data_IF_969686067219
#
_entry.id   IF_969686067219
#
_cell.length_a   1.000
_cell.length_b   1.000
_cell.length_c   1.000
_cell.angle_alpha   90.00
_cell.angle_beta   90.00
_cell.angle_gamma   90.00
#
_symmetry.space_group_name_H-M   'P 1'
#
loop_
_entity.id
_entity.type
_entity.pdbx_description
1 polymer ?
#
# COMPACT_ATOMS: atom_id res chain seq x y z
N UNK A 1 -8.85 -22.31 6.93
CA UNK A 1 -7.88 -22.38 6.32
C UNK A 1 -7.86 -23.31 5.07
N UNK A 2 -8.70 -23.96 5.01
CA UNK A 2 -9.36 -24.87 3.91
C UNK A 2 -9.69 -24.18 2.88
N UNK A 3 -10.35 -22.98 3.06
CA UNK A 3 -10.59 -22.75 1.75
C UNK A 3 -9.44 -21.60 1.17
N UNK A 4 -8.23 -21.07 1.61
CA UNK A 4 -7.34 -20.94 1.42
C UNK A 4 -6.51 -21.77 0.17
N UNK A 5 -6.16 -23.02 0.77
CA UNK A 5 -5.67 -24.00 0.44
C UNK A 5 -6.27 -24.62 -1.17
N UNK A 6 -7.69 -24.26 -1.49
CA UNK A 6 -7.90 -24.78 -2.47
C UNK A 6 -7.47 -23.66 -3.68
N UNK A 7 -7.07 -22.48 -3.38
CA UNK A 7 -6.98 -21.54 -4.16
C UNK A 7 -5.36 -21.03 -4.36
N UNK A 8 -4.49 -21.75 -3.62
CA UNK A 8 -2.88 -21.89 -3.74
C UNK A 8 -2.65 -21.73 -4.70
N UNK A 9 -3.04 -22.59 -6.17
CA UNK A 9 -2.04 -22.25 -7.38
C UNK A 9 -2.51 -21.16 -7.95
N UNK A 10 -4.02 -20.65 -7.55
CA UNK A 10 -4.04 -19.27 -8.48
C UNK A 10 -2.91 -18.10 -8.32
N UNK A 11 -2.05 -18.41 -6.74
CA UNK A 11 -1.56 -17.11 -6.13
C UNK A 11 -0.13 -17.08 -6.78
N UNK A 12 0.41 -15.84 -7.76
CA UNK A 12 1.56 -15.81 -8.17
C UNK A 12 2.67 -14.89 -7.70
N UNK A 13 3.84 -15.26 -7.63
CA UNK A 13 4.91 -14.12 -7.03
C UNK A 13 5.38 -12.97 -7.93
N UNK A 14 4.82 -11.96 -7.38
CA UNK A 14 5.64 -10.80 -8.78
C UNK A 14 6.70 -11.22 -9.20
N UNK A 15 6.71 -11.21 -10.22
CA UNK A 15 7.97 -11.02 -11.32
C UNK A 15 8.93 -9.61 -11.21
N UNK A 16 10.10 -9.40 -11.69
CA UNK A 16 10.13 -7.64 -11.72
C UNK A 16 9.62 -6.76 -12.65
N UNK A 17 9.00 -6.93 -13.56
CA UNK A 17 7.98 -6.80 -14.68
C UNK A 17 6.61 -6.61 -14.32
N UNK A 18 6.36 -7.45 -13.19
CA UNK A 18 5.04 -7.24 -12.92
C UNK A 18 4.38 -5.60 -12.16
N UNK A 19 3.25 -5.83 -13.16
CA UNK A 19 2.99 -4.53 -12.58
C UNK A 19 1.65 -4.67 -11.28
N UNK A 20 1.92 -3.91 -10.55
CA UNK A 20 1.45 -3.88 -9.22
C UNK A 20 0.96 -2.53 -8.95
N UNK A 21 -0.42 -2.43 -8.41
CA UNK A 21 -1.38 -1.45 -8.82
C UNK A 21 -1.71 -1.38 -6.96
N UNK A 22 -0.88 -1.26 -6.16
CA UNK A 22 -1.42 -0.88 -5.12
C UNK A 22 -1.48 0.39 -4.42
N UNK A 23 -1.82 1.54 -4.77
CA UNK A 23 -1.73 2.99 -4.56
C UNK A 23 -3.44 3.36 -5.19
N UNK A 24 -3.92 3.11 -5.61
CA UNK A 24 -6.15 2.97 -6.10
C UNK A 24 -6.08 1.52 -6.52
N UNK A 25 -7.37 1.48 -6.31
CA UNK A 25 -8.51 1.10 -7.28
C UNK A 25 -8.19 1.32 -8.55
N UNK A 26 -8.73 0.13 -9.39
CA UNK A 26 -8.79 0.09 -11.16
C UNK A 26 -10.38 0.54 -11.25
N UNK A 27 -11.23 0.85 -10.49
CA UNK A 27 -12.58 1.29 -10.55
C UNK A 27 -13.08 2.54 -10.11
N UNK A 28 -12.51 2.97 -8.99
CA UNK A 28 -12.83 3.61 -8.03
C UNK A 28 -11.21 4.57 -7.37
N UNK A 29 -11.49 5.55 -6.76
CA UNK A 29 -10.50 6.09 -6.15
C UNK A 29 -10.06 6.31 -5.21
N UNK A 30 -10.45 4.86 -4.18
CA UNK A 30 -10.25 4.36 -2.95
C UNK A 30 -8.72 3.60 -2.96
N UNK A 31 -8.19 3.82 -2.14
CA UNK A 31 -6.57 3.83 -1.47
C UNK A 31 -6.34 2.88 -0.51
N UNK A 32 -5.17 3.06 -0.04
CA UNK A 32 -5.31 2.19 1.29
C UNK A 32 -5.71 3.28 2.49
N UNK A 33 -5.61 4.01 2.58
CA UNK A 33 -6.17 4.68 3.75
C UNK A 33 -7.73 5.18 3.62
N UNK A 34 -8.94 4.32 2.48
CA UNK A 34 -9.67 4.22 2.63
C UNK A 34 -10.30 3.15 4.10
N UNK A 35 -11.55 3.73 4.22
CA UNK A 35 -12.26 2.93 5.31
C UNK A 35 -11.91 1.23 5.08
N UNK A 36 -12.13 1.04 4.26
CA UNK A 36 -11.89 -0.41 4.12
C UNK A 36 -10.83 -1.37 2.87
N UNK A 37 -9.89 0.10 3.45
CA UNK A 37 -8.52 -0.57 2.73
C UNK A 37 -8.35 -0.57 1.09
N UNK A 38 -7.66 -0.97 0.80
CA UNK A 38 -7.25 -1.65 -0.70
C UNK A 38 -6.70 -2.95 -0.79
N UNK A 39 -7.65 -4.24 -1.63
CA UNK A 39 -8.40 -5.30 -2.05
C UNK A 39 -7.02 -5.74 -3.16
N UNK A 40 -5.79 -5.93 -3.03
CA UNK A 40 -4.79 -6.59 -3.80
C UNK A 40 -5.14 -8.05 -4.30
N UNK A 41 -5.35 -8.17 -5.49
CA UNK A 41 -4.97 -9.48 -6.19
C UNK A 41 -3.92 -10.02 -6.40
N UNK A 42 -3.53 -11.77 -5.60
CA UNK A 42 -2.43 -12.20 -5.48
C UNK A 42 -2.14 -12.65 -6.29
N UNK A 43 -3.17 -12.55 -7.94
CA UNK A 43 -2.96 -13.47 -9.33
C UNK A 43 -2.71 -12.45 -10.38
N UNK A 44 -3.28 -11.39 -10.31
CA UNK A 44 -3.39 -10.12 -11.14
C UNK A 44 -2.73 -8.41 -10.84
N UNK A 45 -2.21 -8.63 -9.53
CA UNK A 45 -1.45 -7.13 -8.93
C UNK A 45 -2.55 -6.23 -8.71
N UNK A 46 -3.94 -6.51 -9.43
CA UNK A 46 -4.72 -5.05 -9.39
C UNK A 46 -5.45 -4.56 -8.01
N UNK A 47 -5.62 -3.59 -7.37
CA UNK A 47 -6.26 -3.08 -6.54
C UNK A 47 -7.21 -2.86 -6.76
N UNK A 48 -8.34 -3.04 -5.86
CA UNK A 48 -9.66 -3.15 -6.11
C UNK A 48 -10.15 -2.58 -5.00
N UNK A 49 -11.50 -1.87 -4.41
CA UNK A 49 -12.04 -1.00 -3.57
C UNK A 49 -12.92 -2.11 -3.15
N UNK A 50 -13.74 -1.97 -1.88
CA UNK A 50 -14.87 -3.52 -0.94
C UNK A 50 -15.50 -3.60 -2.12
N UNK A 51 -16.18 -2.63 -2.65
CA UNK A 51 -17.45 -2.56 -3.73
C UNK A 51 -17.00 -2.91 -4.92
N UNK A 52 -16.42 -2.88 -5.53
CA UNK A 52 -15.83 -4.35 -6.46
C UNK A 52 -15.07 -4.96 -6.83
N UNK A 53 -14.84 -5.51 -5.14
CA UNK A 53 -14.00 -6.81 -5.12
C UNK A 53 -14.93 -7.76 -5.76
N UNK A 54 -16.59 -7.84 -5.34
CA UNK A 54 -16.82 -9.33 -5.52
C UNK A 54 -17.59 -9.30 -7.05
N UNK A 55 -17.69 -8.03 -8.02
CA UNK A 55 -17.89 -8.03 -8.64
C UNK A 55 -16.90 -8.32 -10.03
N UNK A 56 -15.44 -7.95 -9.23
CA UNK A 56 -13.96 -8.51 -10.31
C UNK A 56 -13.71 -10.25 -9.94
N UNK A 57 -13.80 -10.59 -8.37
CA UNK A 57 -13.63 -11.97 -8.13
C UNK A 57 -15.14 -12.89 -9.45
N UNK A 58 -16.11 -12.42 -9.53
CA UNK A 58 -17.03 -13.26 -10.18
C UNK A 58 -16.32 -13.30 -11.59
N UNK A 59 -16.03 -12.01 -12.40
CA UNK A 59 -15.69 -12.06 -13.56
C UNK A 59 -14.34 -12.33 -14.24
N UNK A 60 -13.45 -12.67 -13.07
CA UNK A 60 -12.27 -13.19 -13.10
C UNK A 60 -11.61 -14.72 -12.28
N UNK A 61 -12.62 -14.88 -11.66
CA UNK A 61 -12.41 -16.01 -10.80
C UNK A 61 -11.27 -15.98 -9.92
N UNK A 62 -10.57 -14.93 -9.75
CA UNK A 62 -10.11 -14.54 -8.78
C UNK A 62 -10.59 -14.58 -7.48
N UNK A 63 -9.63 -15.46 -6.26
CA UNK A 63 -9.99 -15.76 -5.13
C UNK A 63 -9.96 -15.34 -3.96
N UNK A 64 -8.13 -14.55 -3.84
CA UNK A 64 -7.42 -14.62 -2.89
C UNK A 64 -6.64 -13.03 -2.91
N UNK A 65 -7.30 -12.41 -2.30
CA UNK A 65 -6.96 -11.10 -2.14
C UNK A 65 -5.71 -10.73 -1.01
N UNK A 66 -5.38 -9.25 -0.59
CA UNK A 66 -4.37 -9.43 0.35
C UNK A 66 -4.98 -7.72 0.21
N UNK A 67 -5.72 -7.20 1.49
CA UNK A 67 -6.08 -6.11 2.01
C UNK A 67 -4.95 -5.33 2.56
N UNK A 68 -4.58 -3.91 2.16
CA UNK A 68 -3.56 -3.25 2.66
C UNK A 68 -4.68 -2.21 2.92
N UNK A 69 -4.32 -1.92 4.36
CA UNK A 69 -4.84 -0.63 5.02
C UNK A 69 -3.92 -0.07 5.92
N UNK A 70 -4.13 1.45 5.50
CA UNK A 70 -3.14 2.53 6.05
C UNK A 70 -4.24 3.46 7.33
N UNK A 71 -3.41 3.67 8.22
CA UNK A 71 -3.87 4.12 9.31
C UNK A 71 -2.63 5.45 9.76
N UNK A 72 -3.78 6.47 10.02
CA UNK A 72 -3.08 8.19 10.13
C UNK A 72 -3.07 8.23 11.51
N UNK A 73 -1.95 7.84 12.24
CA UNK A 73 -1.70 7.96 13.73
C UNK A 73 -1.31 9.19 14.24
N UNK A 74 -2.00 10.20 15.07
CA UNK A 74 -1.25 11.66 15.26
C UNK A 74 -0.16 10.89 16.55
N UNK A 75 0.74 11.49 15.88
CA UNK A 75 2.16 11.19 17.09
C UNK A 75 2.13 12.23 18.07
N UNK A 76 1.89 11.70 19.32
CA UNK A 76 1.30 12.13 20.35
C UNK A 76 2.67 13.06 21.20
N UNK A 77 2.63 14.50 21.25
CA UNK A 77 3.64 15.71 21.43
C UNK A 77 4.25 15.09 22.66
N UNK A 78 4.19 13.97 23.61
CA UNK A 78 4.34 13.21 24.89
C UNK A 78 5.93 13.09 24.90
N UNK A 79 6.46 13.10 23.39
CA UNK A 79 7.85 12.66 22.68
C UNK A 79 9.19 13.92 23.41
N UNK A 80 8.65 14.97 23.25
CA UNK A 80 9.68 16.27 23.01
C UNK A 80 9.78 16.56 24.59
N UNK A 81 10.35 16.28 25.67
CA UNK A 81 10.52 16.99 26.64
C UNK A 81 11.65 17.78 25.98
N UNK A 82 11.09 18.93 25.89
CA UNK A 82 11.91 20.14 25.22
C UNK A 82 10.96 21.40 25.44
N UNK A 83 11.45 22.45 25.42
CA UNK A 83 10.61 23.77 25.58
C UNK A 83 10.05 24.29 24.29
N UNK A 84 8.36 24.12 24.62
CA UNK A 84 8.07 24.59 23.56
C UNK A 84 8.24 25.79 23.02
N UNK A 85 8.92 25.71 21.60
CA UNK A 85 9.95 27.04 20.93
C UNK A 85 9.14 28.05 20.73
N UNK A 86 9.04 28.77 21.63
CA UNK A 86 8.10 30.18 21.20
C UNK A 86 8.04 30.89 19.72
N UNK A 87 7.20 30.69 18.84
CA UNK A 87 7.45 31.22 17.26
C UNK A 87 7.76 32.56 17.87
N UNK A 88 8.77 32.87 17.57
CA UNK A 88 8.66 34.49 17.74
C UNK A 88 9.06 35.19 16.49
N UNK A 89 8.91 34.75 15.24
CA UNK A 89 9.04 35.15 14.14
C UNK A 89 8.38 34.55 12.92
N UNK A 90 7.65 35.39 12.08
CA UNK A 90 6.58 34.77 10.62
C UNK A 90 7.53 34.45 9.65
N UNK A 91 8.80 33.74 9.74
CA UNK A 91 9.60 33.36 8.40
C UNK A 91 9.80 31.87 8.88
N UNK A 92 9.56 31.01 7.25
CA UNK A 92 9.95 29.60 7.12
C UNK A 92 11.19 29.13 7.42
N UNK A 93 11.65 28.32 7.81
CA UNK A 93 12.74 28.05 7.82
C UNK A 93 14.23 28.94 8.61
N UNK A 94 13.44 29.31 9.37
CA UNK A 94 14.85 30.25 10.03
C UNK A 94 14.75 30.31 11.87
N UNK A 95 16.28 30.00 12.31
CA UNK A 95 16.13 29.89 13.75
C UNK A 95 15.01 31.03 14.51
N UNK A 96 13.66 29.95 14.95
CA UNK A 96 12.87 31.11 15.61
C UNK A 96 11.39 31.31 14.75
N UNK A 97 11.59 30.60 13.75
CA UNK A 97 10.56 30.70 12.85
C UNK A 97 9.66 29.56 12.48
N UNK A 98 8.68 29.39 11.82
CA UNK A 98 7.69 28.18 11.56
C UNK A 98 8.50 26.68 11.14
N UNK A 99 8.64 25.94 11.30
CA UNK A 99 9.28 24.42 10.59
C UNK A 99 8.19 23.54 10.15
N UNK A 100 8.13 23.66 9.06
CA UNK A 100 7.09 22.88 8.39
C UNK A 100 7.07 21.27 8.08
N UNK A 101 8.42 20.81 8.67
CA UNK A 101 8.86 19.53 8.26
C UNK A 101 8.85 18.63 9.69
N UNK A 102 8.34 19.04 10.56
CA UNK A 102 8.01 18.20 11.75
C UNK A 102 6.74 17.27 11.31
N UNK A 103 7.30 16.03 11.10
CA UNK A 103 6.07 14.89 10.67
C UNK A 103 5.50 15.06 11.67
N UNK A 104 3.76 15.24 11.31
CA UNK A 104 2.56 15.09 12.43
C UNK A 104 1.95 13.95 13.15
N UNK A 105 2.34 13.02 11.86
CA UNK A 105 1.62 12.10 11.52
C UNK A 105 2.39 10.50 10.96
N UNK A 106 2.77 9.39 12.20
CA UNK A 106 2.86 8.14 11.76
C UNK A 106 1.94 7.61 10.85
N UNK A 107 2.19 6.46 9.78
CA UNK A 107 1.35 5.96 9.02
C UNK A 107 1.71 4.25 9.50
N UNK A 108 0.78 3.51 10.11
CA UNK A 108 1.30 2.54 10.10
C UNK A 108 -0.11 1.67 8.93
N UNK A 109 0.66 0.39 8.52
CA UNK A 109 0.32 -0.23 7.61
C UNK A 109 0.19 -1.63 8.15
N UNK A 110 -1.17 -2.44 7.75
CA UNK A 110 -1.78 -3.42 8.14
C UNK A 110 -2.51 -4.11 7.14
N UNK A 111 -1.71 -5.50 6.96
CA UNK A 111 -1.94 -6.59 5.96
C UNK A 111 -2.78 -7.48 6.46
N UNK A 112 -3.79 -8.19 5.74
CA UNK A 112 -4.89 -9.01 5.90
C UNK A 112 -4.79 -9.76 4.29
N UNK A 113 -5.04 -11.23 4.66
CA UNK A 113 -5.29 -11.95 3.46
C UNK A 113 -7.21 -12.35 3.34
N UNK A 114 -7.52 -11.99 2.26
CA UNK A 114 -8.74 -12.37 2.26
C UNK A 114 -9.46 -13.53 0.69
N UNK A 115 -10.06 -13.80 1.42
CA UNK A 115 -10.63 -15.25 0.46
C UNK A 115 -12.44 -15.05 -0.02
N UNK A 116 -12.49 -14.81 -1.06
CA UNK A 116 -13.77 -15.04 -1.49
C UNK A 116 -14.29 -16.65 -2.42
N UNK A 117 -15.93 -16.72 -2.07
CA UNK A 117 -16.35 -15.70 -2.02
C UNK A 117 -16.72 -15.46 -0.24
N UNK A 118 -16.29 -16.22 0.81
CA UNK A 118 -16.75 -16.37 2.38
C UNK A 118 -15.96 -15.06 2.69
N UNK A 119 -15.40 -14.39 2.41
CA UNK A 119 -14.92 -13.15 2.99
C UNK A 119 -13.61 -13.69 3.89
N UNK A 120 -13.32 -14.63 4.20
CA UNK A 120 -12.85 -15.25 5.35
C UNK A 120 -11.68 -14.06 5.38
N UNK A 121 -10.82 -13.44 6.27
CA UNK A 121 -9.68 -13.10 6.82
C UNK A 121 -9.21 -13.83 7.84
N UNK A 122 -7.62 -13.54 6.97
CA UNK A 122 -6.39 -14.16 7.78
C UNK A 122 -5.46 -12.82 8.21
N UNK A 123 -4.95 -12.65 9.19
CA UNK A 123 -3.95 -11.80 9.83
C UNK A 123 -2.43 -12.20 9.30
N UNK A 124 -2.00 -11.13 8.62
CA UNK A 124 -0.65 -10.97 8.12
C UNK A 124 0.74 -10.35 8.84
N UNK A 125 1.62 -10.64 9.22
CA UNK A 125 2.05 -12.07 9.20
C UNK A 125 1.45 -12.91 10.74
N UNK A 126 1.11 -14.17 10.12
CA UNK A 126 1.17 -15.33 10.67
C UNK A 126 1.92 -16.85 9.99
N UNK A 127 2.63 -17.41 11.42
CA UNK A 127 3.35 -18.41 10.62
C UNK A 127 2.80 -19.44 9.97
N UNK A 128 1.57 -19.93 10.02
CA UNK A 128 0.84 -21.24 9.50
C UNK A 128 0.44 -20.61 8.02
N UNK A 129 0.57 -19.46 7.68
CA UNK A 129 0.90 -19.58 6.01
C UNK A 129 1.46 -20.32 5.06
N UNK A 130 0.67 -20.75 3.75
CA UNK A 130 1.46 -21.29 3.28
C UNK A 130 2.80 -20.24 2.63
N UNK A 131 3.73 -21.14 1.92
CA UNK A 131 5.03 -20.27 2.27
C UNK A 131 4.53 -19.38 0.81
N UNK A 132 3.96 -20.10 -0.24
CA UNK A 132 3.38 -19.34 -1.52
C UNK A 132 2.93 -17.56 -1.39
N UNK A 133 2.05 -17.86 -0.69
CA UNK A 133 1.60 -16.41 0.04
C UNK A 133 1.92 -15.16 0.66
N UNK A 134 3.01 -16.22 1.75
CA UNK A 134 3.84 -15.46 2.12
C UNK A 134 5.17 -14.66 1.20
N UNK A 135 5.46 -15.17 0.66
CA UNK A 135 6.40 -14.84 -0.31
C UNK A 135 5.82 -13.86 -1.66
N UNK A 136 4.47 -14.46 -2.07
CA UNK A 136 3.86 -12.84 -2.84
C UNK A 136 3.91 -11.74 -2.03
N UNK A 137 3.17 -11.78 -0.60
CA UNK A 137 2.61 -10.89 0.01
C UNK A 137 3.97 -9.72 0.38
N UNK A 138 5.36 -10.58 0.88
CA UNK A 138 6.52 -10.26 0.89
C UNK A 138 6.73 -9.28 -0.37
N UNK A 139 6.75 -10.12 -1.83
CA UNK A 139 7.33 -9.22 -3.02
C UNK A 139 6.14 -8.07 -3.16
N UNK A 140 4.91 -8.26 -2.85
CA UNK A 140 4.24 -7.11 -3.17
C UNK A 140 4.44 -5.58 -2.07
N UNK A 141 5.13 -5.95 -0.51
CA UNK A 141 5.43 -5.42 -0.23
C UNK A 141 6.68 -4.34 -0.39
N UNK A 142 7.71 -5.09 -0.70
CA UNK A 142 8.53 -4.91 -1.45
C UNK A 142 8.71 -4.12 -2.27
N UNK A 143 7.85 -4.26 -3.70
CA UNK A 143 7.96 -4.21 -4.77
C UNK A 143 7.56 -2.55 -4.83
N UNK A 144 7.60 -1.90 -6.19
CA UNK A 144 7.56 -0.69 -6.34
C UNK A 144 5.90 -0.61 -6.87
N UNK A 145 5.27 0.51 -6.66
CA UNK A 145 3.70 0.58 -7.69
C UNK A 145 4.26 1.08 -8.97
N UNK A 146 3.06 0.36 -9.80
CA UNK A 146 3.06 0.34 -11.46
C UNK A 146 3.38 1.99 -11.50
N UNK A 147 2.48 2.74 -11.15
CA UNK A 147 2.73 4.28 -11.16
C UNK A 147 3.79 5.10 -11.05
N UNK A 148 4.07 4.62 -9.64
CA UNK A 148 5.91 4.94 -9.63
C UNK A 148 6.85 4.85 -10.91
N UNK A 149 6.81 3.15 -10.89
CA UNK A 149 7.61 2.69 -12.06
C UNK A 149 7.60 3.60 -13.10
N UNK A 150 5.79 3.78 -13.90
CA UNK A 150 6.08 4.52 -15.10
C UNK A 150 6.27 5.76 -15.03
N UNK A 151 6.02 6.54 -13.90
CA UNK A 151 6.52 8.07 -13.48
C UNK A 151 8.07 7.93 -13.79
N UNK A 152 8.70 7.57 -13.09
CA UNK A 152 10.26 7.35 -13.11
C UNK A 152 10.80 6.59 -14.55
N UNK A 153 10.15 6.16 -15.59
CA UNK A 153 10.04 5.15 -16.76
C UNK A 153 10.43 7.12 -17.17
N UNK A 154 8.79 8.01 -17.25
CA UNK A 154 8.53 8.69 -18.25
C UNK A 154 9.52 9.90 -17.76
N UNK A 155 9.96 9.99 -16.89
CA UNK A 155 11.22 10.78 -16.26
C UNK A 155 12.64 10.83 -17.11
N UNK A 156 12.91 9.34 -17.23
CA UNK A 156 14.48 8.82 -17.52
C UNK A 156 14.74 9.57 -19.25
N UNK A 157 13.99 10.08 -19.66
CA UNK A 157 14.20 10.48 -20.91
C UNK A 157 14.15 11.85 -21.42
N UNK A 158 13.71 12.56 -20.70
CA UNK A 158 13.50 14.51 -20.23
C UNK A 158 14.85 15.30 -20.01
N UNK A 159 15.76 14.61 -19.70
CA UNK A 159 17.46 15.51 -19.29
C UNK A 159 17.92 15.84 -20.69
N UNK A 160 17.91 16.50 -21.36
CA UNK A 160 18.31 16.46 -22.82
C UNK A 160 18.99 17.94 -22.10
N UNK A 161 20.49 17.68 -21.46
CA UNK A 161 21.18 18.90 -21.12
C UNK A 161 21.69 19.42 -22.21
N UNK A 162 21.38 20.55 -22.59
CA UNK A 162 22.18 22.07 -23.28
C UNK A 162 23.69 21.70 -22.90
N UNK A 163 24.61 20.85 -23.27
CA UNK A 163 26.08 20.91 -23.68
C UNK A 163 26.06 21.62 -24.45
N UNK A 164 26.83 23.10 -23.80
CA UNK A 164 27.14 24.50 -24.36
C UNK A 164 28.63 24.24 -23.92
#
# INVERSE_FOLDING_TARGET
MEDLVQYLDSVKVPNRDAKIYKDECVYSFDNPESPDGLFLSLTSFHGLGREHLDRYSQKTGHRVFLNIKRTKQPISEEAVDGPAKKITRLAIGTPGGFVPDEPKYTYEETYKIVVLPKFTTLDYPDENLPVVVKNSVAAVIAAESATKVAEREALAGTWDGEAK
#
